data_IF_868942675220
#
_entry.id   IF_868942675220
#
_cell.length_a   1.000
_cell.length_b   1.000
_cell.length_c   1.000
_cell.angle_alpha   90.00
_cell.angle_beta   90.00
_cell.angle_gamma   90.00
#
_symmetry.space_group_name_H-M   'P 1'
#
loop_
_entity.id
_entity.type
_entity.pdbx_description
1 polymer ?
#
# COMPACT_ATOMS: atom_id res chain seq x y z
N UNK A 1 -22.35 5.56 -19.95
CA UNK A 1 -22.14 6.86 -18.98
C UNK A 1 -22.70 6.77 -17.99
N UNK A 2 -24.35 5.85 -17.38
CA UNK A 2 -24.76 5.86 -16.26
C UNK A 2 -24.35 4.99 -15.01
N UNK A 3 -23.14 3.77 -15.83
CA UNK A 3 -22.61 2.57 -15.04
C UNK A 3 -21.57 3.45 -14.02
N UNK A 4 -21.21 4.46 -14.57
CA UNK A 4 -19.78 5.08 -13.87
C UNK A 4 -20.34 5.68 -12.52
N UNK A 5 -21.61 6.74 -12.53
CA UNK A 5 -22.11 6.67 -11.26
C UNK A 5 -22.09 5.78 -10.07
N UNK A 6 -22.52 5.13 -10.38
CA UNK A 6 -23.41 4.14 -9.57
C UNK A 6 -22.21 2.81 -8.56
N UNK A 7 -21.20 2.81 -9.71
CA UNK A 7 -19.78 2.18 -9.17
C UNK A 7 -19.08 3.21 -8.63
N UNK A 8 -19.13 4.29 -8.76
CA UNK A 8 -18.36 5.50 -7.36
C UNK A 8 -18.33 5.48 -6.10
N UNK A 9 -20.04 5.88 -6.47
CA UNK A 9 -21.33 5.30 -5.11
C UNK A 9 -21.05 4.31 -4.13
N UNK A 10 -20.70 3.36 -5.05
CA UNK A 10 -20.60 1.93 -4.26
C UNK A 10 -19.27 2.14 -3.29
N UNK A 11 -17.87 2.44 -4.66
CA UNK A 11 -16.68 2.22 -3.88
C UNK A 11 -16.12 3.20 -2.57
N UNK A 12 -17.39 4.50 -2.64
CA UNK A 12 -17.61 5.66 -1.52
C UNK A 12 -17.76 4.99 -0.37
N UNK A 13 -19.26 3.95 -0.58
CA UNK A 13 -19.60 3.45 0.67
C UNK A 13 -18.86 2.44 0.67
N UNK A 14 -18.33 1.26 0.35
CA UNK A 14 -17.49 0.67 1.14
C UNK A 14 -16.21 1.02 2.16
N UNK A 15 -15.42 2.44 0.74
CA UNK A 15 -14.60 3.04 1.87
C UNK A 15 -14.82 3.67 3.26
N UNK A 16 -16.40 4.03 3.53
CA UNK A 16 -16.91 4.75 4.08
C UNK A 16 -16.88 3.38 5.92
N UNK A 17 -17.36 2.16 5.24
CA UNK A 17 -17.54 0.96 5.83
C UNK A 17 -15.85 0.98 6.55
N UNK A 18 -15.01 0.46 5.99
CA UNK A 18 -13.95 0.13 6.25
C UNK A 18 -13.55 1.15 7.39
N UNK A 19 -13.68 2.73 7.18
CA UNK A 19 -13.77 3.73 7.95
C UNK A 19 -14.24 3.85 9.82
N UNK A 20 -15.73 3.51 9.33
CA UNK A 20 -15.97 2.91 10.69
C UNK A 20 -15.71 1.59 11.33
N UNK A 21 -15.71 0.50 10.59
CA UNK A 21 -14.86 -0.88 11.46
C UNK A 21 -13.40 -0.40 12.06
N UNK A 22 -12.61 0.39 11.47
CA UNK A 22 -11.40 0.83 11.80
C UNK A 22 -11.57 2.07 13.30
N UNK A 23 -12.56 2.81 13.46
CA UNK A 23 -12.67 4.25 14.20
C UNK A 23 -13.09 3.45 15.61
N UNK A 24 -13.58 2.30 15.43
CA UNK A 24 -14.02 1.11 16.87
C UNK A 24 -12.64 0.55 17.28
N UNK A 25 -11.67 0.34 16.40
CA UNK A 25 -10.22 0.04 17.04
C UNK A 25 -9.55 1.35 17.27
N UNK A 26 -9.06 1.11 18.98
CA UNK A 26 -8.44 2.47 19.14
C UNK A 26 -6.79 2.13 18.80
N UNK A 27 -6.65 3.19 18.16
CA UNK A 27 -5.01 3.60 17.93
C UNK A 27 -4.12 3.71 19.14
N UNK A 28 -2.60 3.70 19.04
CA UNK A 28 -2.07 4.12 19.97
C UNK A 28 -0.78 4.31 18.57
N UNK A 29 -0.52 5.90 18.83
CA UNK A 29 0.76 6.41 17.49
C UNK A 29 1.54 6.79 18.23
N UNK A 30 2.77 6.76 17.14
CA UNK A 30 3.90 7.79 17.24
C UNK A 30 4.07 8.53 15.82
N UNK A 31 4.63 10.06 15.91
CA UNK A 31 4.48 10.55 14.72
C UNK A 31 5.94 10.67 14.04
N UNK A 32 5.98 10.81 12.92
CA UNK A 32 7.21 9.97 12.42
C UNK A 32 7.11 11.58 11.53
N UNK A 33 8.79 12.17 11.89
CA UNK A 33 9.06 13.45 11.24
C UNK A 33 9.73 13.35 10.26
N UNK A 34 9.43 13.35 9.10
CA UNK A 34 9.82 13.56 7.96
C UNK A 34 11.21 14.00 7.66
N UNK A 35 11.60 13.99 6.67
CA UNK A 35 12.66 15.33 5.95
C UNK A 35 11.54 16.41 5.22
N UNK A 36 12.39 17.33 5.17
CA UNK A 36 11.80 18.74 4.63
C UNK A 36 11.42 18.35 3.16
N UNK A 37 10.05 18.74 2.74
CA UNK A 37 9.70 18.50 1.68
C UNK A 37 10.48 19.33 -0.08
N UNK A 38 10.70 18.50 -0.65
CA UNK A 38 11.57 18.98 -1.59
C UNK A 38 13.53 18.52 -1.04
N UNK A 39 13.61 18.15 -0.38
CA UNK A 39 15.09 17.46 -0.13
C UNK A 39 14.77 15.60 -0.72
N UNK A 40 15.61 15.90 -1.73
CA UNK A 40 15.92 14.39 -2.68
C UNK A 40 16.90 14.03 -2.86
N UNK A 41 16.70 12.32 -1.94
CA UNK A 41 17.82 11.83 -1.92
C UNK A 41 17.66 10.58 -2.93
N UNK A 42 18.51 10.79 -4.10
CA UNK A 42 18.80 10.08 -5.24
C UNK A 42 19.00 8.91 -4.97
N UNK A 43 20.23 8.74 -4.32
CA UNK A 43 20.88 7.40 -4.25
C UNK A 43 19.86 6.16 -3.38
N UNK A 44 19.42 7.11 -2.58
CA UNK A 44 18.31 5.83 -2.04
C UNK A 44 16.85 5.33 -3.16
N UNK A 45 16.64 6.83 -4.13
CA UNK A 45 15.57 6.48 -5.08
C UNK A 45 16.01 5.63 -5.80
N UNK A 46 17.48 5.75 -6.14
CA UNK A 46 17.74 4.56 -7.58
C UNK A 46 17.72 3.12 -6.91
N UNK A 47 18.40 2.94 -5.44
CA UNK A 47 18.27 1.50 -5.25
C UNK A 47 17.08 1.34 -4.64
N UNK A 48 15.84 1.88 -3.68
CA UNK A 48 14.75 1.58 -3.85
C UNK A 48 13.95 0.88 -5.00
N UNK A 49 13.95 1.65 -5.86
CA UNK A 49 13.23 1.56 -7.09
C UNK A 49 13.63 0.38 -7.93
N UNK A 50 15.05 0.24 -8.29
CA UNK A 50 15.71 -0.79 -8.62
C UNK A 50 15.04 -2.07 -8.25
N UNK A 51 14.73 -2.05 -7.23
CA UNK A 51 14.17 -3.48 -6.18
C UNK A 51 12.71 -3.63 -6.37
N UNK A 52 12.20 -2.71 -6.61
CA UNK A 52 10.39 -2.20 -7.15
C UNK A 52 9.55 -1.69 -6.08
N UNK A 53 10.26 -0.73 -4.89
CA UNK A 53 9.49 0.20 -4.15
C UNK A 53 9.15 1.17 -5.19
N UNK A 54 8.12 1.69 -4.64
CA UNK A 54 7.20 2.75 -4.98
C UNK A 54 7.56 3.56 -4.36
N UNK A 55 7.90 5.06 -5.00
CA UNK A 55 8.41 6.53 -4.45
C UNK A 55 7.28 7.12 -4.52
N UNK A 56 6.95 8.15 -3.37
CA UNK A 56 5.77 8.69 -3.48
C UNK A 56 6.06 10.24 -4.51
N UNK A 57 7.33 10.32 -4.52
CA UNK A 57 7.57 11.33 -5.57
C UNK A 57 7.00 10.44 -7.41
N UNK A 58 7.20 9.70 -7.38
CA UNK A 58 6.24 8.79 -8.69
C UNK A 58 4.89 8.81 -8.87
N UNK A 59 4.10 9.05 -7.69
CA UNK A 59 2.95 8.95 -7.24
C UNK A 59 2.26 10.40 -7.39
N UNK A 60 2.53 11.20 -7.80
CA UNK A 60 1.56 13.02 -7.52
C UNK A 60 1.60 13.36 -6.41
N UNK A 61 2.00 12.62 -5.16
CA UNK A 61 1.30 13.14 -3.88
C UNK A 61 1.73 14.26 -3.37
N UNK A 62 1.39 15.03 -3.17
CA UNK A 62 1.43 16.59 -2.43
C UNK A 62 2.11 16.50 -1.30
N UNK A 63 2.63 15.39 -0.48
CA UNK A 63 2.97 15.34 0.59
C UNK A 63 4.48 14.04 1.16
N UNK A 64 4.94 14.82 2.10
CA UNK A 64 6.09 14.31 2.79
C UNK A 64 7.65 13.90 2.14
N UNK A 65 8.28 14.40 2.22
CA UNK A 65 9.51 14.68 1.79
C UNK A 65 10.19 13.79 1.18
N UNK A 66 11.52 12.69 1.01
CA UNK A 66 11.50 11.13 0.49
C UNK A 66 10.71 10.08 0.72
N UNK A 67 10.07 9.10 0.55
CA UNK A 67 9.22 8.50 1.27
C UNK A 67 9.05 7.62 -0.13
N UNK A 68 9.05 5.60 -0.07
CA UNK A 68 9.01 4.76 -0.51
C UNK A 68 8.11 3.44 0.07
N UNK A 69 7.01 3.09 -0.22
CA UNK A 69 6.26 1.87 -0.04
C UNK A 69 6.53 0.68 -0.95
N UNK A 70 6.77 -0.85 0.30
CA UNK A 70 6.90 -2.06 -0.59
C UNK A 70 6.11 -2.55 -0.17
N UNK A 71 5.15 -2.29 -1.55
CA UNK A 71 3.59 -2.32 -2.04
C UNK A 71 3.41 -4.10 -1.84
N UNK A 72 4.00 -5.06 -1.48
CA UNK A 72 3.89 -6.00 -1.85
C UNK A 72 3.50 -6.66 -0.49
N UNK A 73 3.86 -5.78 0.62
CA UNK A 73 3.37 -6.45 2.00
C UNK A 73 2.09 -5.56 2.32
N UNK A 74 1.31 -5.36 1.48
CA UNK A 74 0.21 -4.47 1.80
C UNK A 74 -0.64 -5.58 2.55
N UNK A 75 -1.44 -4.91 3.44
CA UNK A 75 -2.44 -6.12 4.09
C UNK A 75 -4.15 -5.35 3.30
N UNK A 76 -5.14 -6.43 3.46
CA UNK A 76 -6.30 -6.08 3.23
C UNK A 76 -6.82 -5.08 3.43
N UNK A 77 -7.64 -4.38 2.94
CA UNK A 77 -8.24 -2.89 2.97
C UNK A 77 -8.89 -3.37 4.71
N UNK A 78 -9.44 -4.32 4.80
CA UNK A 78 -10.26 -4.03 6.02
C UNK A 78 -9.68 -5.15 7.41
N UNK A 79 -8.16 -5.53 6.51
CA UNK A 79 -7.35 -6.05 7.86
C UNK A 79 -7.24 -4.99 9.01
N UNK A 80 -7.63 -5.37 10.67
CA UNK A 80 -7.46 -4.06 11.04
C UNK A 80 -7.36 -4.58 12.61
N UNK A 81 -6.83 -4.09 13.44
CA UNK A 81 -7.20 -3.86 15.10
C UNK A 81 -6.68 -2.69 15.13
N UNK A 82 -6.26 -1.20 14.17
CA UNK A 82 -6.41 -0.17 15.15
C UNK A 82 -6.21 1.16 14.19
N UNK A 83 -6.70 0.56 12.64
CA UNK A 83 -6.71 1.84 11.41
C UNK A 83 -6.63 1.69 10.10
N UNK A 84 -6.88 2.08 9.16
CA UNK A 84 -6.38 1.71 7.93
C UNK A 84 -4.60 0.64 7.93
N UNK A 85 -4.51 -0.22 7.24
CA UNK A 85 -3.43 -0.93 7.15
C UNK A 85 -2.34 0.00 6.31
N UNK A 86 -1.47 -0.12 6.40
CA UNK A 86 -0.49 0.06 5.78
C UNK A 86 0.67 -0.75 5.27
N UNK A 87 1.73 -0.53 4.36
CA UNK A 87 2.44 -1.41 3.57
C UNK A 87 3.64 -0.87 4.45
N UNK A 88 4.66 -2.17 4.38
CA UNK A 88 6.18 -1.52 4.62
C UNK A 88 6.43 -0.14 4.11
N UNK A 89 6.89 0.66 4.86
CA UNK A 89 7.54 2.15 4.29
C UNK A 89 8.83 2.80 4.66
N UNK A 90 9.95 3.22 4.08
CA UNK A 90 10.87 3.97 4.25
C UNK A 90 10.92 5.63 4.17
N UNK A 91 11.25 6.11 4.97
CA UNK A 91 11.19 7.77 4.70
C UNK A 91 12.76 8.30 4.82
N UNK A 92 13.26 9.29 4.29
CA UNK A 92 14.40 9.91 4.55
C UNK A 92 13.96 10.60 5.71
N UNK A 93 14.52 10.44 6.64
CA UNK A 93 14.80 11.12 8.21
C UNK A 93 14.89 12.75 8.32
N UNK A 94 14.76 13.56 9.05
CA UNK A 94 14.49 14.94 8.74
C UNK A 94 16.70 14.98 9.31
N UNK A 95 16.72 14.40 10.20
CA UNK A 95 18.05 14.71 11.13
C UNK A 95 19.43 13.66 10.25
N UNK A 96 18.97 13.50 8.75
CA UNK A 96 19.74 11.93 8.53
C UNK A 96 19.39 11.02 8.88
N UNK A 97 19.54 9.51 7.39
CA UNK A 97 19.07 8.72 7.58
C UNK A 97 18.01 8.27 7.58
N UNK A 98 17.34 7.02 7.23
CA UNK A 98 16.42 6.51 7.38
C UNK A 98 15.61 6.09 8.65
N UNK A 99 13.99 6.41 8.41
CA UNK A 99 13.29 5.70 9.26
C UNK A 99 12.36 4.85 8.35
N UNK A 100 12.29 3.52 9.05
CA UNK A 100 11.30 2.13 8.22
C UNK A 100 10.19 1.84 9.16
N UNK A 101 8.99 1.87 8.60
CA UNK A 101 8.10 1.53 9.67
C UNK A 101 7.27 -0.11 8.50
N UNK A 102 7.28 -1.19 9.20
CA UNK A 102 7.01 -2.39 8.77
C UNK A 102 5.84 -2.30 8.65
N UNK A 103 4.71 -2.72 7.98
CA UNK A 103 3.73 -3.27 7.44
C UNK A 103 2.78 -3.43 8.32
N UNK A 104 1.41 -2.77 8.99
CA UNK A 104 0.50 -3.39 10.32
C UNK A 104 -0.46 -2.93 10.22
N UNK A 105 -1.46 -3.61 10.90
CA UNK A 105 -3.03 -3.35 10.91
C UNK A 105 -3.44 -2.63 11.38
N UNK A 106 -2.30 -1.51 12.04
CA UNK A 106 -2.97 -0.68 13.07
C UNK A 106 -3.24 0.92 12.79
N UNK A 107 -2.86 1.10 11.02
CA UNK A 107 -2.57 2.60 10.13
C UNK A 107 -1.87 3.53 11.12
N UNK A 108 -0.84 3.50 11.89
CA UNK A 108 -0.22 4.12 12.59
C UNK A 108 1.16 3.44 13.18
N UNK A 109 1.80 3.79 12.80
CA UNK A 109 3.41 3.68 13.60
C UNK A 109 3.14 2.80 14.93
N UNK A 110 3.55 1.52 14.32
CA UNK A 110 4.17 0.97 15.74
C UNK A 110 5.60 0.48 16.17
N UNK A 111 5.82 1.19 17.36
CA UNK A 111 7.04 1.81 17.35
C UNK A 111 8.28 0.29 17.75
N UNK A 112 7.26 -1.15 17.96
CA UNK A 112 7.80 -2.43 18.05
C UNK A 112 7.94 -2.73 16.93
N UNK A 113 7.53 -2.05 15.52
CA UNK A 113 7.93 -2.50 14.20
C UNK A 113 8.19 -1.12 13.28
N UNK A 114 9.02 -0.57 14.34
CA UNK A 114 9.64 0.80 13.29
C UNK A 114 11.06 0.92 13.92
N UNK A 115 11.91 1.06 13.06
CA UNK A 115 13.60 1.08 13.28
C UNK A 115 13.89 2.42 12.24
N UNK A 116 15.25 3.14 12.99
CA UNK A 116 15.99 3.69 12.30
C UNK A 116 17.01 3.59 11.50
N UNK A 117 18.29 3.99 10.69
CA UNK A 117 19.28 3.39 9.96
C UNK A 117 19.69 4.51 9.50
N UNK A 118 20.73 4.61 10.01
CA UNK A 118 22.16 5.99 10.05
C UNK A 118 22.59 6.45 8.73
N UNK A 119 22.50 5.31 7.68
CA UNK A 119 23.18 4.96 6.23
C UNK A 119 22.61 4.64 5.20
N UNK A 120 22.46 4.92 4.32
CA UNK A 120 22.14 3.95 2.92
C UNK A 120 22.48 2.66 2.93
N UNK A 121 24.29 2.37 3.50
CA UNK A 121 24.63 1.13 3.24
C UNK A 121 23.69 0.01 4.49
N UNK A 122 23.41 0.63 5.44
CA UNK A 122 22.70 0.03 6.87
C UNK A 122 21.75 -0.24 6.02
N UNK A 123 20.86 0.84 5.55
CA UNK A 123 19.53 0.25 5.27
C UNK A 123 19.70 -0.56 3.91
N UNK A 124 20.64 -0.59 2.86
CA UNK A 124 20.73 -1.80 1.80
C UNK A 124 20.74 -3.11 2.32
N UNK A 125 21.49 -2.97 3.61
CA UNK A 125 22.22 -4.54 4.15
C UNK A 125 20.72 -4.77 4.89
N UNK A 126 19.75 -4.21 5.47
CA UNK A 126 18.72 -4.86 6.02
C UNK A 126 17.29 -5.24 5.16
N UNK A 127 17.23 -4.51 3.68
CA UNK A 127 16.18 -4.28 2.36
C UNK A 127 15.76 -5.94 2.20
N UNK A 128 16.50 -7.25 2.80
CA UNK A 128 16.31 -8.49 2.49
C UNK A 128 14.93 -9.02 2.85
N UNK A 129 15.58 -8.23 4.54
CA UNK A 129 14.94 -8.82 5.66
C UNK A 129 13.15 -8.08 5.64
N UNK A 130 13.64 -6.74 5.41
CA UNK A 130 12.44 -5.90 5.18
C UNK A 130 11.56 -6.15 4.05
N UNK A 131 11.88 -6.72 3.04
CA UNK A 131 11.10 -7.14 2.18
C UNK A 131 9.95 -8.09 2.48
N UNK A 132 11.04 -9.15 2.87
CA UNK A 132 10.48 -10.32 3.13
C UNK A 132 9.37 -10.25 4.39
N UNK A 133 9.42 -9.24 4.92
CA UNK A 133 8.41 -9.34 6.51
C UNK A 133 7.08 -9.40 6.22
N UNK A 134 6.19 -10.18 6.74
CA UNK A 134 4.94 -9.95 6.86
C UNK A 134 3.96 -9.87 8.24
N UNK A 135 2.87 -9.18 8.08
CA UNK A 135 2.30 -9.26 9.34
C UNK A 135 1.72 -10.75 9.56
N UNK A 136 1.71 -11.44 10.58
CA UNK A 136 1.62 -12.26 11.30
C UNK A 136 0.31 -12.84 11.47
N UNK A 137 -0.64 -13.75 11.19
CA UNK A 137 -1.94 -14.52 10.63
C UNK A 137 -2.65 -13.62 11.74
N UNK A 138 -2.19 -13.98 13.04
CA UNK A 138 -3.19 -14.12 14.24
C UNK A 138 -2.88 -12.18 14.88
N UNK A 139 -2.32 -11.34 14.48
CA UNK A 139 -2.06 -10.07 14.49
C UNK A 139 -3.15 -9.17 14.20
N UNK A 140 -4.01 -9.65 12.83
CA UNK A 140 -5.41 -8.75 12.14
C UNK A 140 -6.35 -9.61 12.42
N UNK A 141 -7.34 -8.89 12.06
CA UNK A 141 -8.95 -9.14 12.39
C UNK A 141 -9.07 -9.14 10.36
N UNK A 142 -9.79 -9.86 9.84
CA UNK A 142 -10.91 -9.46 8.51
C UNK A 142 -12.18 -9.97 9.31
N UNK A 143 -12.68 -8.79 8.74
CA UNK A 143 -14.38 -9.37 8.37
C UNK A 143 -14.85 -10.53 7.51
N UNK A 144 -15.97 -11.28 7.96
CA UNK A 144 -16.42 -12.62 7.49
C UNK A 144 -16.56 -12.29 5.80
N UNK A 145 -16.78 -11.34 5.80
CA UNK A 145 -17.37 -11.04 4.31
C UNK A 145 -16.05 -9.62 3.99
N UNK A 146 -14.95 -9.50 3.20
CA UNK A 146 -13.82 -9.25 2.84
C UNK A 146 -14.44 -8.08 1.81
N UNK A 147 -14.24 -6.43 2.01
CA UNK A 147 -14.63 -5.17 1.54
C UNK A 147 -13.65 -5.15 0.05
N UNK A 148 -13.69 -5.63 -0.72
CA UNK A 148 -12.60 -5.05 -2.21
C UNK A 148 -13.63 -3.55 -2.61
N UNK A 149 -13.09 -2.72 -3.40
CA UNK A 149 -13.84 -1.46 -3.66
C UNK A 149 -14.41 -1.35 -4.80
N UNK A 150 -14.45 -2.71 -5.70
CA UNK A 150 -14.95 -3.11 -6.62
C UNK A 150 -15.52 -4.63 -6.53
N UNK A 151 -16.20 -5.31 -7.56
CA UNK A 151 -16.63 -6.70 -7.35
C UNK A 151 -15.88 -7.55 -8.55
N UNK A 152 -14.88 -6.36 -9.47
CA UNK A 152 -14.13 -7.60 -10.13
C UNK A 152 -12.88 -6.85 -10.37
N UNK A 153 -11.60 -7.63 -10.59
CA UNK A 153 -10.46 -6.97 -10.89
C UNK A 153 -10.42 -5.66 -11.75
N UNK A 154 -11.25 -6.17 -13.10
CA UNK A 154 -11.13 -4.87 -13.89
C UNK A 154 -11.65 -3.40 -13.60
N UNK A 155 -12.84 -3.74 -12.58
CA UNK A 155 -13.25 -2.41 -12.37
C UNK A 155 -12.95 -2.10 -11.04
N UNK A 156 -11.65 -2.39 -9.86
CA UNK A 156 -10.88 -1.94 -9.34
C UNK A 156 -9.59 -0.66 -10.12
N UNK A 157 -8.92 -1.55 -10.99
CA UNK A 157 -8.36 -1.24 -12.13
C UNK A 157 -9.12 0.19 -12.61
N UNK A 158 -10.21 0.34 -13.18
CA UNK A 158 -11.23 1.74 -13.35
C UNK A 158 -11.24 2.43 -12.46
N UNK A 159 -11.54 2.03 -11.39
CA UNK A 159 -11.84 3.44 -10.03
C UNK A 159 -10.26 3.84 -9.81
N UNK A 160 -9.12 3.34 -9.85
CA UNK A 160 -7.69 3.57 -9.64
C UNK A 160 -7.49 5.02 -10.61
N UNK A 161 -7.65 4.13 -12.04
CA UNK A 161 -7.26 5.31 -13.29
C UNK A 161 -8.28 6.30 -13.51
N UNK A 162 -9.64 6.42 -12.66
CA UNK A 162 -10.16 7.49 -12.26
C UNK A 162 -10.18 8.30 -10.91
N UNK A 163 -8.85 7.86 -10.52
CA UNK A 163 -8.71 8.64 -8.84
C UNK A 163 -9.41 8.45 -8.07
N UNK A 164 -10.51 7.65 -8.36
CA UNK A 164 -11.34 6.97 -6.77
C UNK A 164 -10.75 6.16 -5.70
N UNK A 165 -9.60 5.51 -5.82
CA UNK A 165 -8.80 4.97 -4.66
C UNK A 165 -7.42 5.35 -4.76
N UNK A 166 -6.63 5.04 -3.76
CA UNK A 166 -5.06 5.29 -4.31
C UNK A 166 -4.23 4.04 -4.10
N UNK A 167 -3.02 4.18 -4.33
CA UNK A 167 -1.90 2.92 -4.95
C UNK A 167 -2.20 1.85 -4.36
N UNK A 168 -2.00 2.08 -2.67
CA UNK A 168 -2.03 1.10 -1.25
C UNK A 168 -3.02 0.29 -1.58
N UNK A 169 -4.50 1.13 -2.04
CA UNK A 169 -6.19 0.28 -2.00
C UNK A 169 -6.19 -0.45 -3.17
N UNK A 170 -5.77 0.01 -4.18
CA UNK A 170 -5.32 -0.95 -5.00
C UNK A 170 -4.51 -1.81 -5.10
N UNK A 171 -3.07 -2.10 -4.93
CA UNK A 171 -2.33 -2.99 -4.20
C UNK A 171 -3.12 -3.88 -3.23
N UNK A 172 -3.36 -3.20 -2.44
CA UNK A 172 -4.74 -4.64 -1.13
C UNK A 172 -5.75 -5.07 -1.87
N UNK A 173 -6.48 -4.06 -2.55
CA UNK A 173 -7.79 -5.37 -3.26
C UNK A 173 -7.01 -6.14 -4.54
N UNK A 174 -5.80 -5.67 -5.21
CA UNK A 174 -5.66 -6.63 -6.25
C UNK A 174 -4.74 -7.99 -5.47
N UNK A 175 -3.75 -7.44 -4.63
CA UNK A 175 -3.14 -9.09 -4.17
C UNK A 175 -4.44 -9.73 -3.32
N UNK A 176 -5.17 -9.07 -2.86
CA UNK A 176 -6.10 -9.87 -1.81
C UNK A 176 -6.99 -10.54 -2.77
N UNK A 177 -7.35 -9.98 -3.81
CA UNK A 177 -8.91 -10.44 -4.35
C UNK A 177 -8.90 -12.04 -4.82
N UNK A 178 -10.09 -12.52 -4.51
CA UNK A 178 -10.00 -14.15 -4.99
C UNK A 178 -10.67 -14.41 -5.90
N UNK A 179 -9.59 -14.08 -7.00
CA UNK A 179 -9.70 -14.19 -8.66
C UNK A 179 -10.01 -15.63 -9.04
N UNK A 180 -10.18 -17.27 -8.50
CA UNK A 180 -10.46 -18.23 -8.76
C UNK A 180 -12.45 -18.12 -8.42
N UNK A 181 -12.84 -17.08 -8.04
CA UNK A 181 -14.00 -16.94 -8.01
C UNK A 181 -14.61 -16.04 -9.17
N UNK A 182 -14.07 -15.81 -9.70
CA UNK A 182 -14.36 -14.35 -11.01
C UNK A 182 -13.76 -14.83 -12.09
N UNK A 183 -14.81 -15.03 -13.00
CA UNK A 183 -14.58 -15.79 -14.87
C UNK A 183 -13.20 -15.22 -15.40
N UNK A 184 -13.19 -14.27 -15.12
CA UNK A 184 -11.30 -13.61 -15.72
C UNK A 184 -10.45 -13.65 -15.17
N UNK A 185 -10.15 -14.10 -13.67
CA UNK A 185 -9.60 -14.55 -12.93
C UNK A 185 -8.27 -13.31 -12.84
N UNK A 186 -6.97 -13.38 -12.57
CA UNK A 186 -6.01 -12.73 -12.70
C UNK A 186 -5.82 -11.97 -14.35
N UNK A 187 -6.14 -12.59 -15.16
CA UNK A 187 -5.84 -11.81 -16.45
C UNK A 187 -6.39 -10.41 -16.93
N UNK A 188 -7.58 -10.45 -15.43
CA UNK A 188 -8.20 -8.50 -15.94
C UNK A 188 -7.30 -7.92 -15.27
N UNK A 189 -5.87 -8.02 -14.95
CA UNK A 189 -5.31 -6.89 -14.05
C UNK A 189 -4.16 -6.78 -15.21
N UNK A 190 -4.13 -8.52 -15.83
CA UNK A 190 -2.56 -7.75 -17.08
C UNK A 190 -3.14 -7.25 -17.87
N UNK A 191 -4.98 -7.64 -18.41
CA UNK A 191 -5.66 -6.70 -19.79
C UNK A 191 -5.06 -5.16 -19.32
N UNK A 192 -5.80 -4.73 -18.09
CA UNK A 192 -6.04 -3.57 -17.46
C UNK A 192 -4.40 -2.68 -17.43
N UNK A 193 -3.06 -3.22 -17.13
CA UNK A 193 -1.79 -3.17 -17.62
C UNK A 193 -1.44 -2.97 -18.65
N UNK A 194 -1.94 -4.07 -19.26
CA UNK A 194 -1.67 -3.61 -21.34
C UNK A 194 -2.56 -2.58 -21.83
N UNK A 195 -3.42 -2.27 -20.91
CA UNK A 195 -4.04 -0.88 -21.40
C UNK A 195 -4.23 0.32 -20.97
N UNK A 196 -2.81 0.38 -20.22
CA UNK A 196 -2.30 1.63 -19.48
C UNK A 196 -3.49 2.54 -18.51
N UNK A 197 -4.30 0.91 -17.63
CA UNK A 197 -4.86 1.37 -16.45
C UNK A 197 -3.98 1.39 -15.17
N UNK A 198 -3.14 0.75 -15.25
CA UNK A 198 -1.98 0.36 -14.01
C UNK A 198 -0.94 0.83 -14.72
N UNK A 199 -0.07 1.36 -13.73
CA UNK A 199 2.11 1.70 -14.04
C UNK A 199 2.77 0.28 -13.71
N UNK A 200 3.40 0.02 -14.66
CA UNK A 200 4.42 -0.90 -14.21
C UNK A 200 4.63 -1.32 -12.98
N UNK A 201 5.17 -0.28 -12.17
CA UNK A 201 5.49 -0.46 -10.98
C UNK A 201 4.15 -1.45 -10.01
N UNK A 202 3.31 -0.15 -10.11
CA UNK A 202 2.53 -1.40 -9.19
C UNK A 202 1.76 -2.48 -9.95
N UNK A 203 1.86 -3.12 -10.98
CA UNK A 203 1.47 -4.03 -11.69
C UNK A 203 2.30 -5.24 -11.05
N UNK A 204 4.43 -4.83 -11.47
CA UNK A 204 5.33 -5.62 -10.53
C UNK A 204 4.51 -5.71 -9.10
N UNK A 205 4.40 -5.19 -8.03
CA UNK A 205 4.33 -4.88 -6.87
C UNK A 205 3.36 -5.89 -6.62
N UNK A 206 1.98 -5.90 -7.56
CA UNK A 206 0.78 -6.79 -7.35
C UNK A 206 0.99 -7.91 -7.69
N UNK A 207 1.97 -8.71 -8.61
CA UNK A 207 2.70 -9.97 -8.98
C UNK A 207 3.54 -10.27 -7.84
N UNK A 208 4.18 -9.39 -7.20
CA UNK A 208 5.00 -9.73 -5.95
C UNK A 208 4.54 -10.01 -4.69
N UNK A 209 3.30 -9.28 -4.34
CA UNK A 209 2.39 -9.71 -3.34
C UNK A 209 1.65 -10.88 -3.40
N UNK A 210 1.19 -11.18 -4.41
CA UNK A 210 0.29 -12.42 -4.38
C UNK A 210 1.47 -13.62 -4.58
N UNK A 211 2.69 -13.69 -5.20
CA UNK A 211 3.54 -14.59 -4.77
C UNK A 211 4.09 -15.04 -3.60
N UNK A 212 3.97 -14.28 -2.55
CA UNK A 212 4.28 -14.48 -1.12
C UNK A 212 3.20 -15.28 -0.53
#
# INVERSE_FOLDING_TARGET
MPKSKARKKAAAKKKQQRREFHAAAGARGVEIDGAPQGTWDDDAHELLVARGWVAYRDLEMDQLGDGWEWLPSQLPLDAGVGGEPGPTSVFAAAEGGYDVELANPNGTVDPDRSGHYDTLEELEAALDDLEAWRVPADEYVLPDEPSFSADTPWAICQLYAGGMIDHWELAADLIHFPYEQTPDGFAAVERAHRAGLIPASLFAAVVAGRAA
#
